data_IF_233896521858
#
_entry.id   IF_233896521858
#
_cell.length_a   1.000
_cell.length_b   1.000
_cell.length_c   1.000
_cell.angle_alpha   90.00
_cell.angle_beta   90.00
_cell.angle_gamma   90.00
#
_symmetry.space_group_name_H-M   'P 1'
#
loop_
_entity.id
_entity.type
_entity.pdbx_description
1 polymer ?
#
# COMPACT_ATOMS: atom_id res chain seq x y z
N UNK A 1 -9.80 23.95 -24.59
CA UNK A 1 -10.89 22.89 -23.79
C UNK A 1 -10.81 22.77 -22.62
N UNK A 2 -11.02 23.62 -21.52
CA UNK A 2 -10.53 23.16 -20.07
C UNK A 2 -11.84 21.75 -19.70
N UNK A 3 -11.01 20.92 -19.24
CA UNK A 3 -10.99 19.69 -18.59
C UNK A 3 -11.92 19.82 -17.34
N UNK A 4 -12.83 20.58 -16.95
CA UNK A 4 -13.70 20.35 -16.16
C UNK A 4 -13.43 19.27 -15.67
N UNK A 5 -12.68 18.93 -14.18
CA UNK A 5 -13.01 17.56 -13.19
C UNK A 5 -13.61 17.59 -12.40
N UNK A 6 -13.96 16.57 -12.23
CA UNK A 6 -15.29 15.86 -11.47
C UNK A 6 -15.32 16.82 -9.95
N UNK A 7 -16.67 17.00 -9.11
CA UNK A 7 -16.75 17.28 -8.15
C UNK A 7 -15.65 17.12 -7.31
N UNK A 8 -15.32 16.83 -6.19
CA UNK A 8 -14.30 16.18 -4.84
C UNK A 8 -15.50 15.27 -4.46
N UNK A 9 -15.04 13.86 -4.42
CA UNK A 9 -16.17 13.54 -3.50
C UNK A 9 -16.83 13.69 -2.21
N UNK A 10 -17.20 13.14 -1.71
CA UNK A 10 -17.83 13.50 -0.16
C UNK A 10 -16.82 13.04 0.28
N UNK A 11 -16.20 14.06 1.70
CA UNK A 11 -14.94 13.28 2.46
C UNK A 11 -14.60 12.13 2.56
N UNK A 12 -14.09 11.32 1.65
CA UNK A 12 -13.31 10.08 1.56
C UNK A 12 -12.70 9.97 2.57
N UNK A 13 -13.00 9.16 4.03
CA UNK A 13 -12.80 9.19 5.02
C UNK A 13 -11.21 8.00 4.99
N UNK A 14 -9.95 8.33 5.03
CA UNK A 14 -9.06 6.79 4.85
C UNK A 14 -9.29 6.72 6.53
N UNK A 15 -8.27 5.22 6.69
CA UNK A 15 -8.25 4.55 7.94
C UNK A 15 -7.72 5.75 8.58
N UNK A 16 -7.76 6.38 10.14
CA UNK A 16 -6.59 6.89 10.57
C UNK A 16 -6.10 8.25 10.05
N UNK A 17 -5.07 8.42 10.63
CA UNK A 17 -4.01 9.73 9.67
C UNK A 17 -4.31 9.89 7.82
N UNK A 18 -4.73 8.99 7.88
CA UNK A 18 -4.08 9.08 6.12
C UNK A 18 -5.55 9.67 5.33
N UNK A 19 -6.05 10.26 6.06
CA UNK A 19 -7.56 11.24 5.14
C UNK A 19 -6.73 12.32 4.10
N UNK A 20 -7.76 12.24 3.21
CA UNK A 20 -7.09 12.46 2.23
C UNK A 20 -7.56 14.18 2.69
N UNK A 21 -6.48 15.20 2.07
CA UNK A 21 -6.12 16.91 2.05
C UNK A 21 -6.67 17.41 1.10
N UNK A 22 -6.66 16.76 0.12
CA UNK A 22 -6.84 17.42 -1.37
C UNK A 22 -7.67 16.67 -2.00
N UNK A 23 -8.60 16.95 -2.98
CA UNK A 23 -9.34 15.82 -3.97
C UNK A 23 -8.27 15.03 -4.53
N UNK A 24 -6.94 15.43 -5.13
CA UNK A 24 -6.09 15.03 -6.23
C UNK A 24 -4.99 14.15 -5.41
N UNK A 25 -4.99 14.44 -3.86
CA UNK A 25 -4.85 13.12 -3.12
C UNK A 25 -5.72 12.09 -3.12
N UNK A 26 -7.15 12.17 -2.77
CA UNK A 26 -7.85 11.13 -3.11
C UNK A 26 -8.01 10.34 -4.22
N UNK A 27 -7.91 10.91 -5.48
CA UNK A 27 -7.43 10.44 -6.76
C UNK A 27 -6.42 9.14 -6.48
N UNK A 28 -5.41 9.97 -6.18
CA UNK A 28 -3.98 9.29 -5.72
C UNK A 28 -4.68 7.94 -4.87
N UNK A 29 -4.96 8.00 -4.02
CA UNK A 29 -5.49 7.14 -2.89
C UNK A 29 -6.04 6.07 -3.45
N UNK A 30 -6.85 6.47 -4.17
CA UNK A 30 -7.58 5.33 -5.26
C UNK A 30 -7.14 4.57 -5.41
N UNK A 31 -6.12 5.34 -6.80
CA UNK A 31 -5.57 4.96 -7.68
C UNK A 31 -4.37 3.66 -7.55
N UNK A 32 -3.42 3.95 -5.84
CA UNK A 32 -2.89 2.97 -5.50
C UNK A 32 -3.81 1.73 -4.64
N UNK A 33 -4.94 2.10 -4.33
CA UNK A 33 -5.49 0.83 -3.75
C UNK A 33 -5.48 0.56 -2.39
N UNK A 34 -5.86 2.26 -1.96
CA UNK A 34 -6.20 2.63 -0.65
C UNK A 34 -7.64 2.19 -0.35
N UNK A 35 -8.27 1.31 0.65
CA UNK A 35 -9.71 1.90 0.69
C UNK A 35 -9.96 2.66 2.05
N UNK A 36 -11.55 3.73 1.82
CA UNK A 36 -11.78 4.29 2.53
C UNK A 36 -12.14 3.46 3.95
N UNK A 37 -12.28 4.08 5.21
CA UNK A 37 -13.00 3.38 6.06
C UNK A 37 -14.27 2.66 5.71
N UNK A 38 -15.13 3.30 5.51
CA UNK A 38 -16.60 2.77 5.29
C UNK A 38 -16.23 1.30 4.14
N UNK A 39 -15.27 1.39 3.20
CA UNK A 39 -14.95 0.31 2.75
C UNK A 39 -13.93 -0.74 3.53
N UNK A 40 -13.75 -0.04 4.31
CA UNK A 40 -12.07 -1.09 5.15
C UNK A 40 -13.61 -1.69 6.09
N UNK A 41 -14.73 -1.01 6.88
CA UNK A 41 -15.46 -1.46 7.55
C UNK A 41 -16.23 -2.85 6.96
N UNK A 42 -17.28 -2.47 5.88
CA UNK A 42 -17.77 -3.46 4.88
C UNK A 42 -17.06 -4.48 4.91
N UNK A 43 -15.50 -4.18 4.42
CA UNK A 43 -14.65 -5.08 4.04
C UNK A 43 -14.35 -6.38 4.67
N UNK A 44 -14.53 -6.10 6.06
CA UNK A 44 -13.76 -6.69 7.53
C UNK A 44 -14.67 -7.43 7.55
N UNK A 45 -16.21 -7.17 7.61
CA UNK A 45 -17.23 -7.87 7.74
C UNK A 45 -17.68 -9.49 7.13
N UNK A 46 -16.91 -8.75 5.90
CA UNK A 46 -17.14 -10.13 4.39
C UNK A 46 -16.13 -11.14 4.57
N UNK A 47 -16.83 -12.60 4.66
CA UNK A 47 -16.13 -13.92 4.41
C UNK A 47 -14.95 -13.59 3.65
N UNK A 48 -14.08 -14.76 3.90
CA UNK A 48 -12.86 -15.09 2.70
C UNK A 48 -13.23 -15.25 1.50
N UNK A 49 -14.50 -16.02 0.92
CA UNK A 49 -15.46 -16.39 -0.12
C UNK A 49 -15.40 -15.21 -0.98
N UNK A 50 -16.23 -14.47 0.06
CA UNK A 50 -17.07 -13.02 -0.95
C UNK A 50 -15.73 -11.92 -0.97
N UNK A 51 -14.66 -11.86 0.01
CA UNK A 51 -13.29 -10.81 -0.48
C UNK A 51 -12.32 -12.03 -1.60
N UNK A 52 -12.29 -12.96 -1.71
CA UNK A 52 -11.97 -13.47 -3.05
C UNK A 52 -12.97 -13.18 -4.16
N UNK A 53 -14.12 -12.77 -3.95
CA UNK A 53 -14.96 -13.10 -5.21
C UNK A 53 -14.91 -11.40 -5.62
N UNK A 54 -14.67 -10.46 -4.82
CA UNK A 54 -14.28 -9.08 -5.37
C UNK A 54 -12.92 -8.88 -5.42
N UNK A 55 -11.95 -9.37 -5.17
CA UNK A 55 -10.40 -9.06 -5.31
C UNK A 55 -10.56 -9.97 -7.24
N UNK A 56 -11.14 -11.06 -7.52
CA UNK A 56 -11.23 -11.98 -8.52
C UNK A 56 -12.22 -10.95 -9.62
N UNK A 57 -12.46 -9.72 -9.14
CA UNK A 57 -13.42 -8.28 -10.03
C UNK A 57 -12.12 -7.02 -10.09
N UNK A 58 -11.10 -7.17 -9.47
CA UNK A 58 -10.22 -6.44 -9.25
C UNK A 58 -9.45 -5.33 -8.71
N UNK A 59 -11.23 -5.22 -6.89
CA UNK A 59 -10.75 -4.75 -6.09
C UNK A 59 -9.39 -5.02 -5.44
N UNK A 60 -8.86 -4.27 -5.27
CA UNK A 60 -7.31 -4.31 -4.90
C UNK A 60 -7.30 -4.52 -2.90
N UNK A 61 -8.10 -3.21 -2.54
CA UNK A 61 -8.40 -3.29 -1.72
C UNK A 61 -8.99 -4.72 -0.55
N UNK A 62 -9.91 -5.05 -1.36
CA UNK A 62 -10.34 -6.85 -1.11
C UNK A 62 -9.78 -7.79 -1.12
N UNK A 63 -8.55 -7.85 -2.12
CA UNK A 63 -7.15 -8.39 -2.12
C UNK A 63 -6.50 -8.54 -1.04
N UNK A 64 -5.90 -6.75 -0.71
CA UNK A 64 -5.43 -6.93 0.60
C UNK A 64 -6.20 -7.61 1.90
N UNK A 65 -6.86 -7.13 2.19
CA UNK A 65 -7.78 -7.57 3.21
C UNK A 65 -7.91 -9.26 3.19
N UNK A 66 -8.56 -9.76 2.17
CA UNK A 66 -8.29 -11.45 2.10
C UNK A 66 -6.92 -11.45 2.58
N UNK A 67 -5.94 -11.51 1.87
CA UNK A 67 -4.28 -11.63 2.65
C UNK A 67 -4.44 -10.80 4.14
N UNK A 68 -4.91 -10.10 4.73
CA UNK A 68 -4.84 -9.94 5.89
C UNK A 68 -5.29 -10.85 6.95
N UNK A 69 -6.85 -11.17 6.66
CA UNK A 69 -7.51 -11.34 6.70
C UNK A 69 -6.83 -13.55 6.83
N UNK A 70 -6.76 -13.90 6.11
CA UNK A 70 -5.66 -14.95 5.92
C UNK A 70 -4.72 -15.02 7.14
N UNK A 71 -3.74 -14.25 6.67
CA UNK A 71 -2.84 -14.02 7.86
C UNK A 71 -3.16 -14.23 9.53
N UNK A 72 -4.19 -13.38 9.78
CA UNK A 72 -4.78 -13.58 11.06
C UNK A 72 -5.49 -14.82 11.97
N UNK A 73 -5.52 -15.94 10.35
CA UNK A 73 -5.54 -16.97 11.14
C UNK A 73 -4.57 -17.76 10.30
N UNK A 74 -3.20 -17.54 10.60
CA UNK A 74 -1.52 -18.55 10.25
C UNK A 74 -2.25 -18.64 8.56
N UNK A 75 -2.79 -18.74 8.18
CA UNK A 75 -3.02 -19.04 6.70
C UNK A 75 -1.67 -18.21 5.76
N UNK A 76 -0.40 -18.51 6.30
CA UNK A 76 0.74 -17.32 6.12
C UNK A 76 1.11 -17.15 4.61
N UNK A 77 0.91 -18.45 4.15
CA UNK A 77 1.77 -18.57 2.57
C UNK A 77 0.27 -17.73 1.91
N UNK A 78 -1.08 -17.87 1.96
CA UNK A 78 -1.91 -17.69 1.39
C UNK A 78 -2.15 -16.24 1.20
N UNK A 79 -1.86 -15.68 2.38
CA UNK A 79 -1.59 -14.37 3.36
C UNK A 79 -0.94 -13.17 2.36
N UNK A 80 0.38 -13.59 2.51
CA UNK A 80 1.11 -13.30 1.78
C UNK A 80 1.10 -13.15 0.43
N UNK A 81 0.71 -14.31 -0.46
CA UNK A 81 0.69 -14.62 -1.93
C UNK A 81 -0.23 -13.87 -2.10
N UNK A 82 -1.65 -13.19 -1.40
CA UNK A 82 -2.72 -12.02 -1.99
C UNK A 82 -1.86 -10.77 -1.55
N UNK A 83 -1.09 -10.32 -0.95
CA UNK A 83 -0.60 -9.20 -0.76
C UNK A 83 0.29 -8.61 -1.57
N UNK A 84 1.21 -9.86 -1.85
CA UNK A 84 2.15 -9.48 -2.64
C UNK A 84 1.37 -9.86 -4.28
N UNK A 85 0.00 -10.29 -4.64
CA UNK A 85 -0.24 -9.90 -5.83
C UNK A 85 -1.00 -8.35 -5.80
N UNK A 86 -1.37 -8.25 -4.80
CA UNK A 86 -1.85 -6.65 -4.80
C UNK A 86 -1.16 -5.71 -5.15
N UNK A 87 -0.12 -5.78 -4.30
CA UNK A 87 1.56 -5.13 -4.25
C UNK A 87 1.61 -5.32 -6.09
N UNK A 88 1.62 -6.50 -6.42
CA UNK A 88 2.03 -6.42 -7.56
C UNK A 88 1.35 -6.31 -9.02
N UNK A 89 -0.06 -5.63 -8.61
CA UNK A 89 -0.89 -4.90 -9.23
C UNK A 89 -0.92 -3.28 -9.45
N UNK A 90 -0.55 -2.96 -8.26
CA UNK A 90 0.03 -1.91 -8.10
C UNK A 90 -0.55 -0.96 -6.49
N UNK A 91 -1.00 -1.88 -5.76
CA UNK A 91 -1.33 -0.79 -4.34
C UNK A 91 -0.28 -0.88 -3.51
N UNK A 92 -0.52 0.61 -3.46
CA UNK A 92 0.82 0.50 -2.19
C UNK A 92 0.09 -0.10 -0.40
N UNK A 93 -1.34 0.50 -0.99
CA UNK A 93 -1.63 -0.02 0.65
C UNK A 93 -1.31 -1.56 0.69
N UNK A 94 -1.24 -2.50 0.08
CA UNK A 94 -0.81 -3.67 0.27
C UNK A 94 -0.12 -4.13 1.20
N UNK A 95 1.50 -3.24 0.06
CA UNK A 95 2.75 -2.93 0.58
C UNK A 95 2.95 -2.71 2.38
N UNK A 96 1.95 -1.80 2.39
CA UNK A 96 1.88 -1.56 3.96
C UNK A 96 1.10 -2.35 4.57
N UNK A 97 0.38 -3.06 4.67
CA UNK A 97 -0.24 -3.80 5.12
C UNK A 97 0.53 -5.21 5.68
N UNK A 98 1.91 -5.92 4.34
CA UNK A 98 2.77 -6.56 4.17
C UNK A 98 3.49 -6.36 5.68
N UNK A 99 4.08 -4.72 5.08
CA UNK A 99 5.20 -4.02 6.65
C UNK A 99 4.64 -4.51 7.83
N UNK A 100 2.95 -4.36 7.95
CA UNK A 100 2.83 -3.67 9.59
C UNK A 100 3.10 -5.39 9.85
N UNK A 101 2.57 -6.74 9.04
CA UNK A 101 2.97 -7.86 9.54
C UNK A 101 4.04 -8.24 9.73
N UNK A 102 5.23 -7.64 8.72
CA UNK A 102 6.49 -8.24 9.27
C UNK A 102 6.63 -7.60 10.78
N UNK A 103 6.66 -6.41 10.93
CA UNK A 103 5.96 -5.65 12.31
C UNK A 103 5.64 -6.46 12.98
N UNK A 104 4.50 -6.96 13.31
CA UNK A 104 4.20 -7.66 14.21
C UNK A 104 4.89 -8.69 14.44
N UNK A 105 5.19 -9.27 13.89
CA UNK A 105 6.35 -10.53 13.70
C UNK A 105 7.58 -10.29 14.25
N UNK A 106 7.96 -9.41 14.52
CA UNK A 106 9.44 -8.61 15.02
C UNK A 106 10.64 -8.65 13.72
N UNK A 107 10.35 -9.26 12.98
CA UNK A 107 10.90 -8.74 11.24
C UNK A 107 11.13 -7.32 11.03
N UNK A 108 11.77 -6.42 11.96
CA UNK A 108 11.69 -5.02 11.72
C UNK A 108 12.23 -4.42 10.22
N UNK A 109 13.42 -5.23 10.06
CA UNK A 109 14.02 -4.85 8.52
C UNK A 109 13.74 -5.41 7.65
N UNK A 110 12.69 -5.90 7.17
CA UNK A 110 11.46 -6.44 6.22
C UNK A 110 10.41 -5.79 6.35
N UNK A 111 10.17 -5.22 7.52
CA UNK A 111 9.17 -4.17 7.40
C UNK A 111 9.63 -3.22 7.23
N UNK A 112 10.63 -2.45 7.32
CA UNK A 112 11.29 -0.88 7.00
C UNK A 112 11.77 -1.50 5.21
N UNK A 113 12.21 -2.13 4.87
CA UNK A 113 12.01 -2.05 3.57
C UNK A 113 10.97 -2.16 2.68
N UNK A 114 9.79 -2.62 3.21
CA UNK A 114 8.41 -2.55 2.61
C UNK A 114 8.27 -0.52 2.55
N UNK A 115 8.01 -0.13 4.13
CA UNK A 115 7.97 1.16 4.10
C UNK A 115 8.56 1.67 3.05
N UNK A 116 9.68 1.63 3.15
CA UNK A 116 10.55 2.05 1.84
C UNK A 116 10.44 2.04 0.71
N UNK A 117 9.70 0.85 0.19
CA UNK A 117 9.32 0.75 -1.11
C UNK A 117 8.09 1.60 -0.81
N UNK A 118 6.97 1.54 -0.09
CA UNK A 118 5.89 2.13 -0.01
C UNK A 118 6.61 4.24 -0.84
N UNK A 119 7.18 4.42 0.04
CA UNK A 119 7.88 5.55 -0.14
C UNK A 119 8.63 5.86 -1.51
N UNK A 120 9.31 5.18 -2.15
CA UNK A 120 9.99 5.09 -3.43
C UNK A 120 9.15 4.96 -4.28
N UNK A 121 7.56 3.91 -3.95
CA UNK A 121 6.25 4.22 -5.13
C UNK A 121 5.37 5.27 -4.76
N UNK A 122 5.97 6.84 -4.20
CA UNK A 122 5.32 8.04 -3.68
C UNK A 122 4.71 8.41 -2.58
N UNK A 123 4.54 7.47 -2.32
CA UNK A 123 3.79 7.42 -1.01
C UNK A 123 4.55 8.07 0.31
N UNK A 124 5.01 9.38 0.59
CA UNK A 124 5.76 10.17 1.60
C UNK A 124 4.97 10.16 3.13
N UNK A 125 4.07 10.08 3.07
CA UNK A 125 3.06 10.32 3.94
C UNK A 125 2.56 9.02 4.95
N UNK A 126 2.10 8.00 4.86
CA UNK A 126 2.10 6.60 5.43
C UNK A 126 3.27 6.34 5.76
N UNK A 127 4.21 5.44 5.49
CA UNK A 127 5.40 5.20 6.25
C UNK A 127 5.70 5.56 7.22
N UNK A 128 5.86 6.74 7.50
CA UNK A 128 6.51 7.72 9.02
C UNK A 128 5.23 7.23 9.63
N UNK A 129 3.76 7.39 9.49
CA UNK A 129 2.97 6.96 10.19
C UNK A 129 2.41 5.93 10.67
N UNK A 130 3.09 4.93 9.90
CA UNK A 130 3.15 2.78 10.27
C UNK A 130 4.65 2.86 11.29
N UNK A 131 5.40 3.73 10.63
CA UNK A 131 6.93 3.51 11.78
C UNK A 131 6.66 4.32 13.14
N UNK A 132 5.90 4.98 13.41
CA UNK A 132 5.66 5.76 14.38
C UNK A 132 5.62 4.70 15.92
N UNK A 133 5.49 3.46 15.79
CA UNK A 133 5.14 2.62 16.97
C UNK A 133 6.12 1.30 16.39
N UNK A 134 7.03 1.02 17.67
CA UNK A 134 8.01 -0.55 17.96
C UNK A 134 9.48 0.12 16.96
N UNK A 135 9.51 0.43 15.71
CA UNK A 135 10.15 -0.15 14.51
C UNK A 135 11.35 1.07 15.02
N UNK A 136 11.28 1.99 15.54
CA UNK A 136 12.68 2.94 15.47
C UNK A 136 13.61 2.92 16.40
N UNK A 137 13.32 2.24 17.65
CA UNK A 137 14.08 1.31 18.68
C UNK A 137 14.75 0.00 18.58
N UNK A 138 14.09 -0.43 17.45
CA UNK A 138 14.83 -1.74 17.09
C UNK A 138 15.90 -2.13 16.15
N UNK A 139 15.67 -0.85 15.19
CA UNK A 139 16.98 -1.08 14.05
C UNK A 139 18.02 -0.74 13.99
N UNK A 140 19.02 -1.65 14.56
CA UNK A 140 20.64 -1.10 14.33
C UNK A 140 20.57 -0.12 13.11
N UNK A 141 22.15 0.81 13.60
CA UNK A 141 22.84 1.63 12.14
C UNK A 141 22.97 0.39 11.31
N UNK A 142 24.05 -0.25 11.81
CA UNK A 142 24.15 -1.12 10.41
C UNK A 142 23.29 -1.80 9.82
N UNK A 143 22.20 -2.21 9.59
CA UNK A 143 20.97 -2.45 9.26
C UNK A 143 20.38 -1.28 8.12
N UNK A 144 20.72 -0.20 8.60
CA UNK A 144 20.19 1.09 7.69
C UNK A 144 21.06 1.41 6.92
N UNK A 145 22.18 1.01 6.45
CA UNK A 145 23.14 1.20 5.28
C UNK A 145 22.59 -0.02 4.43
N UNK A 146 22.03 -1.23 4.39
CA UNK A 146 21.71 -1.74 3.01
C UNK A 146 20.25 -1.44 2.53
N UNK A 147 19.52 -0.97 3.51
CA UNK A 147 18.43 -0.59 3.43
C UNK A 147 17.94 -0.12 2.00
N UNK A 148 18.35 0.89 1.38
CA UNK A 148 18.47 1.62 0.27
C UNK A 148 18.26 0.33 -1.33
N UNK A 149 19.94 -0.22 -0.87
CA UNK A 149 20.07 -1.33 -1.93
C UNK A 149 19.26 -2.22 -2.07
N UNK A 150 19.08 -2.51 -0.81
CA UNK A 150 17.43 -3.60 -0.76
C UNK A 150 16.32 -3.46 -1.74
N UNK A 151 16.09 -2.38 -0.80
CA UNK A 151 14.62 -1.67 -1.48
C UNK A 151 15.06 -1.53 -3.20
N UNK A 152 16.26 -0.99 -3.60
CA UNK A 152 16.03 -0.93 -4.75
C UNK A 152 15.57 -2.33 -5.92
N UNK A 153 16.53 -3.72 -5.29
CA UNK A 153 16.40 -4.53 -5.60
C UNK A 153 14.92 -5.17 -5.71
N UNK A 154 14.70 -4.82 -4.63
CA UNK A 154 12.85 -5.23 -4.34
C UNK A 154 11.91 -4.79 -5.35
N UNK A 155 12.21 -3.35 -6.05
CA UNK A 155 11.51 -2.90 -6.87
C UNK A 155 11.97 -3.22 -8.13
N UNK A 156 13.44 -3.24 -8.63
CA UNK A 156 13.76 -3.56 -9.85
C UNK A 156 13.14 -5.19 -10.09
N UNK A 157 13.28 -5.89 -9.34
CA UNK A 157 12.60 -7.65 -9.33
C UNK A 157 11.33 -7.33 -9.69
N UNK A 158 10.20 -6.39 -8.90
CA UNK A 158 8.99 -6.60 -9.07
C UNK A 158 8.45 -5.94 -10.73
N UNK A 159 9.09 -5.23 -10.90
CA UNK A 159 9.16 -4.54 -12.18
C UNK A 159 9.84 -5.47 -13.48
N UNK A 160 10.56 -6.34 -13.10
CA UNK A 160 11.01 -7.84 -13.70
C UNK A 160 9.59 -8.82 -13.71
N UNK A 161 9.48 -8.78 -12.72
CA UNK A 161 7.99 -10.11 -12.59
C UNK A 161 7.01 -9.30 -13.07
N UNK A 162 6.62 -7.93 -13.49
CA UNK A 162 5.55 -7.22 -14.06
C UNK A 162 5.72 -7.29 -15.35
N UNK A 163 7.17 -7.40 -16.05
CA UNK A 163 6.66 -7.66 -17.48
C UNK A 163 7.26 -8.75 -18.00
N UNK A 164 7.54 -9.61 -17.43
CA UNK A 164 7.28 -10.98 -17.55
C UNK A 164 5.76 -11.31 -17.41
N UNK A 165 5.13 -10.65 -16.81
CA UNK A 165 3.04 -11.11 -17.38
C UNK A 165 2.31 -9.93 -17.77
N UNK A 166 3.31 -9.40 -18.73
CA UNK A 166 2.73 -8.22 -19.52
C UNK A 166 1.81 -7.36 -18.67
N UNK A 167 2.39 -7.04 -17.61
CA UNK A 167 2.01 -5.84 -16.57
C UNK A 167 2.48 -4.33 -17.02
N UNK A 168 2.10 -3.50 -17.10
CA UNK A 168 2.70 -2.03 -17.10
C UNK A 168 3.85 -1.65 -16.36
N UNK A 169 5.26 -1.02 -16.45
CA UNK A 169 5.87 -0.71 -15.45
C UNK A 169 4.84 0.18 -13.76
N UNK A 170 5.32 -0.06 -12.94
CA UNK A 170 5.15 1.03 -12.33
C UNK A 170 5.54 2.21 -12.17
N UNK A 171 5.05 3.46 -12.14
CA UNK A 171 5.67 4.44 -12.03
C UNK A 171 6.10 4.73 -10.44
N UNK A 172 6.64 6.10 -10.38
CA UNK A 172 7.31 6.74 -9.19
C UNK A 172 6.08 7.99 -9.03
N UNK A 173 4.98 7.68 -8.68
CA UNK A 173 4.00 8.44 -8.84
C UNK A 173 3.48 9.22 -7.36
N UNK A 174 4.16 10.38 -7.23
CA UNK A 174 4.31 10.90 -5.93
C UNK A 174 2.64 11.44 -5.11
N UNK A 175 2.53 11.00 -4.01
CA UNK A 175 1.33 11.60 -3.54
C UNK A 175 1.32 13.16 -3.68
N UNK A 176 0.55 13.76 -4.47
CA UNK A 176 0.44 14.76 -3.67
C UNK A 176 -0.36 15.17 -2.93
N UNK A 177 -0.16 16.74 -2.29
CA UNK A 177 -0.45 17.25 -1.27
C UNK A 177 -0.70 18.90 -1.22
N UNK A 178 -0.85 20.18 -0.48
CA UNK A 178 -1.00 20.99 -0.82
C UNK A 178 -0.38 21.70 -1.07
N UNK A 179 1.31 21.66 -1.13
CA UNK A 179 2.51 22.37 -1.93
C UNK A 179 3.05 21.51 -2.96
N UNK A 180 2.38 20.25 -3.61
CA UNK A 180 2.87 19.84 -4.80
C UNK A 180 1.92 19.69 -5.85
N UNK A 181 0.91 20.16 -5.80
CA UNK A 181 -0.03 20.20 -6.92
C UNK A 181 0.05 20.65 -8.81
N UNK A 182 -0.02 19.75 -9.23
CA UNK A 182 0.12 20.12 -10.97
C UNK A 182 -0.79 21.48 -10.86
N UNK A 183 -0.03 22.69 -11.13
CA UNK A 183 -0.68 23.74 -11.64
C UNK A 183 -0.74 24.93 -10.42
N UNK A 184 -0.14 24.73 -9.34
CA UNK A 184 0.58 25.36 -8.82
C UNK A 184 1.59 26.54 -8.60
#
# INVERSE_FOLDING_TARGET
>A
MALELPAAPEKKRYPGELEARTPEEAVWLDRHGYPTQEELDSLDAMTEMELAEQAARGDLAAMGMLGEKQLRQEKIVEGQSNLNEAAMLGSIWAILTLADWQKRGGNTIAALELYQLAALRGDWASPPLHMQTGLRKEIKTAELYFTPGNVAMLYANMQRLRALRGLPPLGIDTRPNVFNRPGG
#
